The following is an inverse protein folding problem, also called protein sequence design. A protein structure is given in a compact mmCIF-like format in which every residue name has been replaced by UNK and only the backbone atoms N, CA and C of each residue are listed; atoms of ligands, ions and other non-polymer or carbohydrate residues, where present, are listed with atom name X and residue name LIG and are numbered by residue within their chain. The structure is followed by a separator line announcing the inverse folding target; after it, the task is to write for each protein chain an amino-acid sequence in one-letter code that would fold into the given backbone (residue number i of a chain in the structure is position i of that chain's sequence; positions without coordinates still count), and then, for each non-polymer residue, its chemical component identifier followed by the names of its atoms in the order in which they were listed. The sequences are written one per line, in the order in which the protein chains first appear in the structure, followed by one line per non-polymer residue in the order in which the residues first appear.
data_IF_671934338393
#
_entry.id   IF_671934338393
#
_cell.length_a   1.000
_cell.length_b   1.000
_cell.length_c   1.000
_cell.angle_alpha   90.00
_cell.angle_beta   90.00
_cell.angle_gamma   90.00
#
_symmetry.space_group_name_H-M   'P 1'
#
loop_
_entity.id
_entity.type
_entity.pdbx_description
1 polymer ?
#
# COMPACT_ATOMS: atom_id res chain seq x y z
N UNK A 1 -15.15 -20.70 6.68
CA UNK A 1 -14.45 -20.76 5.53
C UNK A 1 -13.21 -20.70 5.93
N UNK A 2 -12.31 -21.80 6.10
CA UNK A 2 -11.13 -21.74 6.64
C UNK A 2 -10.50 -21.68 5.12
N UNK A 3 -9.69 -20.93 4.65
CA UNK A 3 -8.88 -21.38 3.14
C UNK A 3 -7.02 -21.41 4.41
N UNK A 4 -6.14 -22.44 3.92
CA UNK A 4 -5.05 -23.16 4.05
C UNK A 4 -4.66 -23.67 3.30
N UNK A 5 -3.89 -22.79 2.56
CA UNK A 5 -2.52 -23.36 1.68
C UNK A 5 -1.41 -22.57 1.38
N UNK A 6 -0.43 -22.49 1.95
CA UNK A 6 0.81 -21.86 1.96
C UNK A 6 1.40 -21.44 0.76
N UNK A 7 1.58 -20.60 0.27
CA UNK A 7 3.12 -20.38 -0.91
C UNK A 7 3.72 -19.38 -0.16
N UNK A 8 4.95 -19.46 -0.78
CA UNK A 8 5.87 -18.95 0.04
C UNK A 8 6.32 -17.55 -0.25
N UNK A 9 5.53 -16.68 -1.46
CA UNK A 9 5.73 -15.84 -1.96
C UNK A 9 4.60 -14.82 -1.22
N UNK A 10 3.70 -15.29 -0.90
CA UNK A 10 2.52 -14.63 -0.03
C UNK A 10 2.49 -13.65 1.11
N UNK A 11 3.09 -12.46 0.60
CA UNK A 11 3.34 -11.29 1.41
C UNK A 11 1.57 -11.30 1.97
N UNK A 12 1.35 -11.79 3.37
CA UNK A 12 -0.05 -11.63 4.20
C UNK A 12 -0.24 -10.23 4.47
N UNK A 13 -0.92 -9.68 2.88
CA UNK A 13 -1.22 -8.12 2.81
C UNK A 13 -2.53 -8.49 3.70
N UNK A 14 -2.83 -7.53 4.73
CA UNK A 14 -4.40 -7.53 5.87
C UNK A 14 -4.54 -6.20 5.38
N UNK A 15 -5.67 -6.27 4.92
CA UNK A 15 -6.15 -4.67 5.34
C UNK A 15 -7.41 -4.44 5.60
N UNK A 16 -7.79 -3.96 6.46
CA UNK A 16 -8.46 -3.26 7.27
C UNK A 16 -9.51 -2.52 6.89
N UNK A 17 -10.17 -1.94 6.32
CA UNK A 17 -10.75 -0.68 6.24
C UNK A 17 -11.62 0.14 7.36
N UNK A 18 -10.91 1.20 7.67
CA UNK A 18 -11.61 1.90 8.45
C UNK A 18 -12.37 3.43 8.08
N UNK A 19 -13.58 3.77 7.49
CA UNK A 19 -13.81 4.66 7.61
C UNK A 19 -14.06 5.65 8.76
N UNK A 20 -12.88 6.40 8.51
CA UNK A 20 -13.27 7.53 9.43
C UNK A 20 -13.73 9.06 8.89
N UNK A 21 -14.92 9.60 9.19
CA UNK A 21 -15.53 10.65 9.01
C UNK A 21 -14.80 11.74 9.52
N UNK A 22 -13.70 12.94 8.82
CA UNK A 22 -13.80 13.90 9.03
C UNK A 22 -14.25 14.16 7.87
N UNK A 23 -15.45 15.65 7.66
CA UNK A 23 -15.42 16.45 6.45
C UNK A 23 -16.67 15.39 5.53
N UNK A 24 -16.66 14.43 5.57
CA UNK A 24 -17.48 13.42 4.45
C UNK A 24 -17.19 12.55 3.59
N UNK A 25 -15.77 13.45 3.21
CA UNK A 25 -15.38 13.02 1.61
C UNK A 25 -14.23 11.88 2.14
N UNK A 26 -12.94 11.39 3.24
CA UNK A 26 -12.22 10.93 3.73
C UNK A 26 -12.42 9.85 4.05
N UNK A 27 -11.60 8.08 3.21
CA UNK A 27 -11.19 7.31 3.71
C UNK A 27 -10.07 6.61 4.37
N UNK A 28 -9.98 5.79 5.20
CA UNK A 28 -8.08 5.50 6.43
C UNK A 28 -8.44 3.98 5.46
N UNK A 29 -7.44 3.75 5.36
CA UNK A 29 -7.29 2.12 5.16
C UNK A 29 -6.08 1.71 5.81
N UNK A 30 -6.72 1.10 6.85
CA UNK A 30 -5.19 0.01 7.55
C UNK A 30 -4.51 -0.72 7.36
N UNK A 31 -3.92 -1.00 7.44
CA UNK A 31 -2.98 -3.02 6.53
C UNK A 31 -1.74 -2.98 7.65
N UNK A 32 -1.68 -4.02 7.11
CA UNK A 32 -0.39 -4.98 7.86
C UNK A 32 0.00 -5.09 6.66
N UNK A 33 1.34 -5.46 6.61
CA UNK A 33 2.44 -6.24 5.30
C UNK A 33 3.50 -6.79 6.28
N UNK A 34 4.45 -8.14 5.32
CA UNK A 34 5.45 -8.38 5.68
C UNK A 34 6.39 -7.64 4.56
N UNK A 35 7.63 -6.74 4.34
CA UNK A 35 8.89 -6.97 3.20
C UNK A 35 9.83 -7.19 3.55
N UNK A 36 10.43 -7.93 2.79
CA UNK A 36 11.93 -8.76 3.26
C UNK A 36 12.17 -9.29 4.31
N UNK A 37 11.08 -10.12 5.25
CA UNK A 37 11.12 -10.33 6.44
C UNK A 37 10.87 -9.12 7.27
N UNK A 38 10.07 -7.57 7.52
CA UNK A 38 9.92 -6.79 8.34
C UNK A 38 8.85 -6.90 8.24
N UNK A 39 8.00 -7.05 8.99
CA UNK A 39 6.74 -6.63 9.86
C UNK A 39 6.68 -5.12 9.17
N UNK A 40 5.51 -4.41 8.76
CA UNK A 40 5.25 -3.34 8.98
C UNK A 40 3.31 -3.02 8.75
N UNK A 41 3.23 -2.06 9.42
CA UNK A 41 1.90 -1.47 9.39
C UNK A 41 2.08 -0.73 8.92
N UNK A 42 0.64 0.02 7.69
CA UNK A 42 0.54 1.86 7.69
C UNK A 42 -0.95 1.91 7.21
N UNK A 43 -1.33 3.08 6.92
CA UNK A 43 -2.82 3.47 6.64
C UNK A 43 -2.62 3.89 5.20
N UNK A 44 -3.35 3.57 4.09
CA UNK A 44 -3.47 4.84 2.89
C UNK A 44 -4.81 5.50 3.37
N UNK A 45 -4.84 6.88 3.15
CA UNK A 45 -5.70 7.83 3.61
C UNK A 45 -6.18 8.48 2.03
N UNK A 46 -7.38 8.33 1.76
CA UNK A 46 -7.90 8.66 0.06
C UNK A 46 -8.80 10.16 0.79
N UNK A 47 -8.43 10.83 -0.17
CA UNK A 47 -9.96 12.04 -0.18
C UNK A 47 -10.35 12.37 -1.50
N UNK A 48 -11.21 12.31 -1.41
CA UNK A 48 -12.62 12.76 -2.21
C UNK A 48 -12.34 13.74 -2.89
N UNK A 49 -12.67 14.33 -3.76
CA UNK A 49 -13.23 15.51 -4.21
C UNK A 49 -14.63 15.79 -4.34
N UNK A 50 -15.43 16.79 -5.09
CA UNK A 50 -17.05 17.12 -4.96
C UNK A 50 -17.23 16.21 -6.03
N UNK A 51 -16.44 15.69 -6.96
CA UNK A 51 -16.94 14.48 -8.18
C UNK A 51 -17.02 13.17 -7.74
N UNK A 52 -16.46 12.81 -6.62
CA UNK A 52 -16.25 11.64 -6.02
C UNK A 52 -15.27 11.19 -6.50
N UNK A 53 -14.12 11.81 -7.51
CA UNK A 53 -12.92 11.36 -7.41
C UNK A 53 -11.94 11.47 -6.75
N UNK A 54 -10.93 10.26 -7.00
CA UNK A 54 -9.65 10.54 -6.08
C UNK A 54 -8.90 12.04 -5.94
N UNK A 55 -8.76 12.84 -4.73
CA UNK A 55 -8.05 14.27 -5.23
C UNK A 55 -7.08 14.26 -4.71
N UNK A 56 -6.78 13.65 -3.41
CA UNK A 56 -5.39 12.92 -2.48
C UNK A 56 -5.60 11.70 -2.30
N UNK A 57 -4.16 11.23 -2.39
CA UNK A 57 -3.53 9.81 -1.71
C UNK A 57 -2.58 9.86 -0.98
N UNK A 58 -2.61 9.79 0.39
CA UNK A 58 -1.46 9.55 1.05
C UNK A 58 -1.52 8.39 1.76
N UNK A 59 -0.28 7.63 2.10
CA UNK A 59 0.65 6.75 2.37
C UNK A 59 0.95 6.77 3.51
N UNK A 60 1.23 6.34 5.06
CA UNK A 60 2.08 6.48 6.00
C UNK A 60 2.42 5.27 6.50
N UNK A 61 3.60 4.77 6.28
CA UNK A 61 4.30 3.46 7.05
C UNK A 61 4.94 2.85 8.28
N UNK A 62 4.94 2.32 9.23
CA UNK A 62 5.45 1.98 10.41
C UNK A 62 6.11 0.53 10.74
N UNK A 63 6.88 0.60 11.19
CA UNK A 63 8.24 1.16 11.51
C UNK A 63 9.24 1.83 10.12
N UNK A 64 10.17 3.22 10.83
CA UNK A 64 10.93 3.45 9.89
C UNK A 64 11.95 2.49 8.75
N UNK A 65 12.05 1.58 9.57
CA UNK A 65 12.68 0.20 9.07
C UNK A 65 12.13 -0.86 8.15
N UNK A 66 10.56 -0.67 8.40
CA UNK A 66 9.78 -1.33 7.38
C UNK A 66 9.26 -0.22 6.16
N UNK A 67 9.10 0.71 6.33
CA UNK A 67 9.07 2.47 5.24
C UNK A 67 10.49 1.50 4.30
N UNK A 68 11.90 1.73 4.70
CA UNK A 68 12.86 1.22 4.39
C UNK A 68 12.81 0.25 3.06
N UNK A 69 12.58 -0.45 3.74
CA UNK A 69 12.53 -2.31 3.31
C UNK A 69 11.47 -1.74 1.89
N UNK A 70 10.26 -1.24 2.26
CA UNK A 70 9.05 -1.42 1.44
C UNK A 70 9.73 -0.41 0.27
N UNK A 71 10.58 1.18 0.41
CA UNK A 71 10.99 1.68 -0.88
C UNK A 71 11.97 1.30 -1.28
N UNK A 72 12.89 0.00 -0.76
CA UNK A 72 14.47 -0.25 -1.82
C UNK A 72 13.23 -1.31 -2.93
N UNK A 73 12.20 -2.76 -2.06
CA UNK A 73 11.41 -3.46 -2.99
C UNK A 73 10.53 -2.73 -3.93
N UNK A 74 9.97 -0.91 -3.93
CA UNK A 74 9.04 -0.39 -5.06
C UNK A 74 10.18 0.02 -6.04
N UNK A 75 11.20 0.19 -5.54
CA UNK A 75 12.41 0.57 -6.18
C UNK A 75 12.98 -0.18 -7.03
N UNK A 76 13.38 -1.34 -6.84
CA UNK A 76 13.80 -2.50 -8.01
C UNK A 76 12.77 -2.53 -8.97
N UNK A 77 11.54 -3.18 -8.27
CA UNK A 77 9.90 -3.14 -9.06
C UNK A 77 10.00 -2.32 -10.06
N UNK A 78 10.01 -1.06 -9.85
CA UNK A 78 9.98 0.63 -10.63
C UNK A 78 11.03 0.50 -11.90
N UNK A 79 12.65 0.16 -11.83
CA UNK A 79 13.35 -0.05 -12.10
C UNK A 79 12.94 -0.68 -13.44
N UNK A 80 12.76 -1.87 -13.20
CA UNK A 80 12.33 -2.82 -14.49
C UNK A 80 11.14 -2.50 -14.98
N UNK A 81 10.51 -1.68 -14.50
CA UNK A 81 9.17 -0.95 -15.61
C UNK A 81 9.62 0.12 -15.93
N UNK A 82 10.41 0.85 -15.96
CA UNK A 82 10.78 2.59 -16.35
C UNK A 82 11.18 1.71 -17.90
N UNK A 83 12.13 0.65 -17.22
CA UNK A 83 12.57 0.42 -19.02
C UNK A 83 11.93 0.11 -20.12
N UNK A 84 10.56 -1.02 -19.67
CA UNK A 84 9.35 -1.23 -20.26
C UNK A 84 8.77 0.01 -20.57
N UNK A 85 8.31 1.63 -19.87
CA UNK A 85 7.91 1.94 -20.38
C UNK A 85 8.64 3.25 -21.42
N UNK A 86 9.85 3.11 -21.51
CA UNK A 86 11.03 3.75 -22.14
C UNK A 86 10.88 3.26 -23.56
N UNK A 87 10.65 1.79 -23.36
CA UNK A 87 10.82 1.10 -24.89
C UNK A 87 9.34 1.45 -25.70
N UNK A 88 8.33 1.78 -24.86
CA UNK A 88 7.36 1.59 -25.67
C UNK A 88 6.34 3.56 -25.48
N UNK A 89 7.56 4.10 -25.77
CA UNK A 89 7.59 5.89 -25.96
C UNK A 89 8.44 6.41 -27.23
#
# INVERSE_FOLDING_TARGET
MKWSSAHPWRTRLTQAARRLRCDGASVVLEFSANVSGKALKGIDMVRFNAEGKIGEFEVMVRPASGLQALGAAMGAKLGDKLALLKAEA
#
